data_IF_839850718008
#
_entry.id   IF_839850718008
#
_cell.length_a   1.000
_cell.length_b   1.000
_cell.length_c   1.000
_cell.angle_alpha   90.00
_cell.angle_beta   90.00
_cell.angle_gamma   90.00
#
_symmetry.space_group_name_H-M   'P 1'
#
loop_
_entity.id
_entity.type
_entity.pdbx_description
1 polymer ?
#
# COMPACT_ATOMS: atom_id res chain seq x y z
N UNK A 1 5.55 -49.52 48.88
CA UNK A 1 5.61 -49.63 47.28
C UNK A 1 4.79 -48.41 46.88
N UNK A 2 4.84 -46.76 46.83
CA UNK A 2 4.30 -46.25 46.38
C UNK A 2 4.37 -45.29 45.18
N UNK A 3 3.44 -45.79 43.72
CA UNK A 3 3.39 -44.80 42.54
C UNK A 3 3.05 -43.55 42.65
N UNK A 4 3.92 -42.79 42.79
CA UNK A 4 3.16 -41.41 42.47
C UNK A 4 3.49 -40.95 41.24
N UNK A 5 2.58 -40.71 40.59
CA UNK A 5 2.26 -40.36 39.08
C UNK A 5 2.00 -38.87 38.89
N UNK A 6 2.98 -38.15 38.02
CA UNK A 6 3.30 -36.71 37.99
C UNK A 6 2.52 -36.68 36.65
N UNK A 7 1.55 -35.77 36.84
CA UNK A 7 0.63 -35.19 35.98
C UNK A 7 1.17 -34.05 34.93
N UNK A 8 1.92 -33.93 34.37
CA UNK A 8 2.58 -32.65 33.54
C UNK A 8 1.16 -31.76 32.84
N UNK A 9 0.77 -30.62 33.61
CA UNK A 9 -0.09 -29.67 33.44
C UNK A 9 0.69 -29.24 32.04
N UNK A 10 0.69 -29.56 30.94
CA UNK A 10 0.81 -28.64 29.27
C UNK A 10 -0.04 -27.26 29.68
N UNK A 11 0.59 -26.05 29.70
CA UNK A 11 -0.04 -25.22 29.38
C UNK A 11 0.41 -24.48 28.01
N UNK A 12 -0.47 -24.77 26.73
CA UNK A 12 -0.74 -24.51 25.46
C UNK A 12 -1.02 -22.94 25.49
N UNK A 13 -0.48 -22.39 25.81
CA UNK A 13 -0.13 -20.25 25.52
C UNK A 13 -0.81 -20.15 23.78
N UNK A 14 -2.30 -20.58 23.79
CA UNK A 14 -2.88 -19.43 22.50
C UNK A 14 -2.29 -18.41 22.39
N UNK A 15 -1.77 -18.02 21.39
CA UNK A 15 -1.05 -16.46 21.36
C UNK A 15 -2.34 -16.59 20.47
N UNK A 16 -3.44 -15.41 20.92
CA UNK A 16 -4.22 -15.08 20.08
C UNK A 16 -3.50 -13.75 19.26
N UNK A 17 -3.53 -13.94 17.85
CA UNK A 17 -3.49 -12.98 16.92
C UNK A 17 -4.53 -11.78 16.95
N UNK A 18 -4.14 -10.85 17.84
CA UNK A 18 -5.18 -9.68 17.50
C UNK A 18 -5.06 -9.08 16.02
N UNK A 19 -6.28 -9.53 15.65
CA UNK A 19 -6.33 -8.94 13.96
C UNK A 19 -5.56 -7.43 13.83
N UNK A 20 -4.74 -7.38 13.09
CA UNK A 20 -4.53 -5.66 13.08
C UNK A 20 -5.62 -4.94 12.92
N UNK A 21 -5.97 -3.85 13.76
CA UNK A 21 -7.59 -3.15 13.06
C UNK A 21 -6.79 -2.33 12.14
N UNK A 22 -7.14 -2.93 10.83
CA UNK A 22 -6.78 -1.84 9.58
C UNK A 22 -7.71 -0.83 9.68
N UNK A 23 -7.54 0.50 8.95
CA UNK A 23 -8.24 1.85 8.86
C UNK A 23 -8.47 2.24 10.04
N UNK A 24 -7.86 3.05 11.05
CA UNK A 24 -8.15 3.56 12.15
C UNK A 24 -7.49 5.12 11.84
N UNK A 25 -7.62 5.85 10.93
CA UNK A 25 -7.26 7.29 10.31
C UNK A 25 -8.29 7.87 11.50
N UNK A 26 -7.72 9.03 12.03
CA UNK A 26 -8.10 9.67 12.90
C UNK A 26 -8.57 10.75 12.06
N UNK A 27 -9.38 11.79 12.01
CA UNK A 27 -9.71 13.22 11.55
C UNK A 27 -9.07 14.43 12.27
N UNK A 28 -8.02 14.84 11.32
CA UNK A 28 -7.64 16.23 12.07
C UNK A 28 -7.43 16.90 11.32
N UNK A 29 -7.51 18.07 12.14
CA UNK A 29 -7.59 19.24 11.57
C UNK A 29 -6.59 20.09 10.38
N UNK A 30 -6.98 20.52 9.48
CA UNK A 30 -6.29 20.73 8.01
C UNK A 30 -6.45 21.92 8.08
N UNK A 31 -4.91 22.77 7.51
CA UNK A 31 -4.87 24.40 7.14
C UNK A 31 -5.57 24.67 6.28
N UNK A 32 -6.45 25.45 5.72
CA UNK A 32 -6.94 25.53 4.13
C UNK A 32 -5.71 25.46 3.14
N UNK A 33 -4.26 26.10 3.26
CA UNK A 33 -3.56 25.25 1.97
C UNK A 33 -3.32 23.99 2.20
N UNK A 34 -3.23 23.38 2.79
CA UNK A 34 -2.92 22.29 2.48
C UNK A 34 -4.34 21.19 2.24
N UNK A 35 -6.15 21.16 2.74
CA UNK A 35 -6.74 21.33 2.01
C UNK A 35 -6.72 21.29 0.19
N UNK A 36 -6.41 22.28 0.41
CA UNK A 36 -6.75 23.21 -1.05
C UNK A 36 -5.85 22.42 -2.36
N UNK A 37 -4.73 22.13 -1.65
CA UNK A 37 -3.32 21.55 -2.31
C UNK A 37 -3.99 19.69 -2.85
N UNK A 38 -4.17 18.96 -1.66
CA UNK A 38 -4.99 18.07 -1.63
C UNK A 38 -6.13 17.28 -2.34
N UNK A 39 -7.07 18.60 -2.43
CA UNK A 39 -8.18 19.06 -3.68
C UNK A 39 -7.91 19.20 -4.79
N UNK A 40 -6.52 19.51 -4.84
CA UNK A 40 -6.24 19.75 -6.65
C UNK A 40 -5.71 18.60 -6.85
N UNK A 41 -5.09 18.17 -6.34
CA UNK A 41 -4.28 16.56 -6.38
C UNK A 41 -5.29 15.46 -6.74
N UNK A 42 -6.20 15.91 -5.97
CA UNK A 42 -7.70 14.85 -6.59
C UNK A 42 -8.11 15.10 -7.80
N UNK A 43 -8.27 16.40 -7.82
CA UNK A 43 -9.15 16.88 -8.83
C UNK A 43 -8.18 16.38 -10.07
N UNK A 44 -7.32 15.81 -10.34
CA UNK A 44 -6.40 15.68 -11.33
C UNK A 44 -7.24 14.48 -12.69
N UNK A 45 -7.40 14.62 -13.29
CA UNK A 45 -7.93 13.87 -14.47
C UNK A 45 -7.24 13.33 -15.35
N UNK A 46 -5.77 13.92 -15.11
CA UNK A 46 -4.87 12.80 -16.27
C UNK A 46 -4.81 11.46 -16.84
N UNK A 47 -4.54 11.34 -17.46
CA UNK A 47 -5.16 9.91 -17.88
C UNK A 47 -4.23 8.68 -17.47
N UNK A 48 -4.57 7.69 -16.88
CA UNK A 48 -3.24 6.97 -16.02
C UNK A 48 -2.33 5.68 -16.94
N UNK A 49 -1.27 5.89 -16.11
CA UNK A 49 -0.03 5.22 -16.79
C UNK A 49 1.08 5.36 -16.25
N UNK A 50 1.87 4.54 -16.79
CA UNK A 50 2.98 4.04 -15.26
C UNK A 50 4.09 5.37 -15.84
N UNK A 51 4.97 5.53 -14.56
CA UNK A 51 5.48 6.64 -14.23
C UNK A 51 7.23 6.01 -14.46
N UNK A 52 7.41 5.02 -15.16
CA UNK A 52 8.45 4.33 -15.79
C UNK A 52 9.47 5.35 -16.05
N UNK A 53 10.59 5.62 -16.53
CA UNK A 53 11.56 6.32 -17.04
C UNK A 53 11.59 5.24 -18.73
N UNK A 54 11.53 4.15 -18.72
CA UNK A 54 12.32 3.49 -19.78
C UNK A 54 11.06 2.31 -19.44
N UNK A 55 10.73 1.75 -21.23
CA UNK A 55 9.62 0.54 -21.02
C UNK A 55 10.22 -1.00 -21.28
N UNK A 56 11.87 -0.97 -20.50
CA UNK A 56 11.85 -2.43 -20.12
C UNK A 56 12.21 -2.44 -18.43
N UNK A 57 12.46 -1.55 -17.76
CA UNK A 57 12.15 -1.51 -16.01
C UNK A 57 10.64 -1.58 -16.03
N UNK A 58 9.74 -0.68 -16.88
CA UNK A 58 8.21 -0.97 -16.88
C UNK A 58 8.06 -2.68 -17.33
N UNK A 59 7.98 -3.04 -17.85
CA UNK A 59 7.96 -4.26 -18.29
C UNK A 59 8.53 -5.32 -17.19
N UNK A 60 9.60 -5.31 -16.68
CA UNK A 60 10.23 -6.13 -15.91
C UNK A 60 9.43 -6.32 -14.76
N UNK A 61 8.90 -4.72 -13.88
CA UNK A 61 8.41 -4.64 -12.66
C UNK A 61 7.17 -5.02 -12.41
N UNK A 62 5.77 -4.76 -14.05
CA UNK A 62 4.48 -5.15 -14.11
C UNK A 62 4.83 -7.15 -13.99
N UNK A 63 5.56 -7.52 -14.70
CA UNK A 63 5.62 -8.83 -14.97
C UNK A 63 5.97 -9.31 -13.35
N UNK A 64 6.87 -8.95 -12.32
CA UNK A 64 7.29 -9.43 -11.49
C UNK A 64 6.04 -9.18 -10.27
N UNK A 65 5.59 -7.86 -10.69
CA UNK A 65 4.47 -7.52 -9.37
C UNK A 65 3.29 -8.44 -9.69
N UNK A 66 2.79 -8.63 -10.83
CA UNK A 66 2.09 -9.51 -11.60
C UNK A 66 1.79 -10.70 -10.89
N UNK A 67 3.54 -11.51 -11.28
CA UNK A 67 3.29 -13.17 -10.67
C UNK A 67 3.49 -12.84 -9.07
N UNK A 68 4.10 -11.78 -8.43
CA UNK A 68 3.59 -11.67 -6.86
C UNK A 68 2.28 -11.72 -6.41
N UNK A 69 1.45 -11.05 -7.12
CA UNK A 69 0.19 -10.98 -6.78
C UNK A 69 -1.15 -12.09 -7.48
N UNK A 70 -0.28 -12.62 -8.29
CA UNK A 70 -1.56 -13.81 -8.89
C UNK A 70 -2.38 -14.59 -7.98
N UNK A 71 -1.95 -14.76 -7.17
CA UNK A 71 -2.88 -15.35 -6.11
C UNK A 71 -3.90 -14.85 -5.13
N UNK A 72 -3.60 -13.23 -5.07
CA UNK A 72 -4.77 -12.53 -4.35
C UNK A 72 -6.04 -11.75 -5.43
N UNK A 73 -5.26 -11.47 -6.80
CA UNK A 73 -5.94 -11.22 -7.76
C UNK A 73 -5.81 -12.11 -9.16
N UNK A 74 -6.70 -13.09 -9.26
CA UNK A 74 -6.31 -14.16 -10.06
C UNK A 74 -6.48 -13.80 -11.95
N UNK A 75 -7.02 -12.67 -11.76
CA UNK A 75 -7.91 -12.71 -12.74
C UNK A 75 -6.35 -11.58 -13.57
N UNK A 76 -5.70 -11.75 -14.93
CA UNK A 76 -4.79 -10.94 -15.22
C UNK A 76 -4.88 -9.67 -15.31
N UNK A 77 -6.17 -9.04 -16.44
CA UNK A 77 -6.58 -8.09 -16.59
C UNK A 77 -6.70 -7.27 -15.14
N UNK A 78 -7.63 -7.50 -14.57
CA UNK A 78 -7.08 -6.83 -13.63
C UNK A 78 -6.27 -6.60 -12.58
N UNK A 79 -5.08 -7.53 -12.55
CA UNK A 79 -4.49 -7.40 -11.80
C UNK A 79 -3.37 -6.32 -12.81
N UNK A 80 -3.33 -6.38 -13.91
CA UNK A 80 -2.36 -5.68 -14.74
C UNK A 80 -3.20 -4.19 -14.29
N UNK A 81 -4.48 -3.80 -14.79
CA UNK A 81 -5.28 -2.54 -14.50
C UNK A 81 -4.77 -2.04 -13.22
N UNK A 82 -4.49 -2.47 -12.08
CA UNK A 82 -4.66 -2.73 -10.53
C UNK A 82 -2.89 -1.99 -10.52
N UNK A 83 -2.03 -3.08 -10.74
CA UNK A 83 -0.59 -2.57 -10.82
C UNK A 83 -0.31 -0.87 -11.36
N UNK A 84 -0.71 -1.04 -12.67
CA UNK A 84 -0.51 0.26 -13.78
C UNK A 84 -1.24 1.48 -12.78
N UNK A 85 -2.26 1.33 -12.44
CA UNK A 85 -3.03 2.25 -11.74
C UNK A 85 -2.09 2.60 -10.32
N UNK A 86 -1.96 1.93 -9.28
CA UNK A 86 -1.15 1.87 -8.26
C UNK A 86 -0.09 2.66 -8.70
N UNK A 87 0.60 1.82 -9.68
CA UNK A 87 2.36 2.21 -9.77
C UNK A 87 2.00 4.44 -9.91
N UNK A 88 0.99 4.65 -11.19
CA UNK A 88 0.71 5.64 -11.43
C UNK A 88 0.13 6.96 -10.10
N UNK A 89 -0.64 6.17 -9.01
CA UNK A 89 -1.10 7.05 -8.07
C UNK A 89 -0.20 7.61 -7.37
N UNK A 90 0.55 6.11 -7.50
CA UNK A 90 2.03 6.58 -5.69
C UNK A 90 2.66 7.47 -6.32
N UNK A 91 3.21 7.19 -7.78
CA UNK A 91 4.56 7.86 -7.94
C UNK A 91 4.20 9.75 -8.00
N UNK A 92 3.01 9.82 -8.44
CA UNK A 92 2.57 10.84 -8.89
C UNK A 92 2.08 11.53 -7.51
N UNK A 93 2.17 10.92 -6.06
CA UNK A 93 1.70 11.67 -4.77
C UNK A 93 3.40 11.65 -3.78
N UNK A 94 4.74 11.03 -5.12
CA UNK A 94 5.71 10.71 -4.11
C UNK A 94 5.44 9.56 -3.22
N UNK A 95 5.05 8.75 -3.53
CA UNK A 95 5.45 7.60 -2.99
C UNK A 95 6.08 6.37 -3.68
N UNK A 96 6.47 5.27 -2.98
CA UNK A 96 7.05 4.57 -3.62
C UNK A 96 6.17 3.26 -3.98
N UNK A 97 5.41 2.80 -5.06
CA UNK A 97 4.43 1.88 -5.51
C UNK A 97 4.81 0.36 -4.90
N UNK A 98 6.03 -0.02 -4.06
CA UNK A 98 6.18 -1.04 -3.59
C UNK A 98 5.89 -0.81 -2.01
N UNK A 99 5.82 0.29 -1.44
CA UNK A 99 5.70 0.58 -0.31
C UNK A 99 3.83 0.66 -0.19
N UNK A 100 3.43 1.43 -1.42
CA UNK A 100 1.86 1.24 -1.07
C UNK A 100 1.26 -0.76 -1.48
N UNK A 101 1.99 -1.15 -2.23
CA UNK A 101 1.69 -2.54 -2.42
C UNK A 101 1.50 -3.51 -0.83
N UNK A 102 2.77 -3.14 -0.06
CA UNK A 102 3.16 -3.76 1.57
C UNK A 102 1.75 -2.97 2.55
N UNK A 103 1.70 -1.63 2.25
CA UNK A 103 0.47 -1.12 2.36
C UNK A 103 -0.87 -1.33 2.76
N UNK A 104 -1.23 -1.91 1.15
CA UNK A 104 -2.26 -2.45 0.75
C UNK A 104 -2.88 -3.99 0.98
N UNK A 105 -1.40 -4.76 1.06
CA UNK A 105 -1.20 -6.32 1.52
C UNK A 105 -2.09 -6.36 3.56
N UNK A 106 -1.58 -4.85 3.84
CA UNK A 106 -1.63 -4.76 5.72
C UNK A 106 -3.23 -4.63 5.55
N UNK A 107 -3.81 -3.27 5.07
CA UNK A 107 -4.73 -2.90 5.04
C UNK A 107 -6.30 -3.60 4.73
N UNK A 108 -5.93 -4.57 3.67
CA UNK A 108 -7.14 -5.18 2.94
C UNK A 108 -6.70 -6.89 1.79
N UNK A 109 -5.45 -6.80 2.12
CA UNK A 109 -4.96 -7.81 1.57
C UNK A 109 -5.57 -8.03 -0.03
N UNK A 110 -5.86 -6.88 -0.76
CA UNK A 110 -6.02 -6.75 -1.82
C UNK A 110 -7.10 -7.01 -2.34
N UNK A 111 -8.52 -6.66 -1.22
CA UNK A 111 -9.61 -6.76 -1.25
C UNK A 111 -10.42 -5.66 -1.78
N UNK A 112 -10.80 -5.40 -2.86
CA UNK A 112 -11.82 -4.10 -3.42
C UNK A 112 -12.77 -3.85 -2.42
N UNK A 113 -13.74 -4.57 -2.16
CA UNK A 113 -14.67 -4.08 -1.32
C UNK A 113 -14.58 -4.40 0.19
N UNK A 114 -13.22 -4.32 0.66
CA UNK A 114 -12.99 -4.30 1.81
C UNK A 114 -13.53 -3.18 2.92
N UNK A 115 -14.07 -3.54 3.97
CA UNK A 115 -15.17 -2.86 4.78
C UNK A 115 -14.48 -2.74 6.24
N UNK A 116 -13.61 -2.00 6.82
CA UNK A 116 -13.53 -2.18 8.40
C UNK A 116 -14.31 -2.19 9.15
N UNK A 117 -14.38 -2.85 10.81
CA UNK A 117 -15.65 -2.22 11.27
C UNK A 117 -15.64 -0.71 11.81
N UNK A 118 -14.83 -0.26 11.73
CA UNK A 118 -15.30 1.05 11.77
C UNK A 118 -15.41 1.98 10.22
N UNK A 119 -15.45 1.65 9.66
CA UNK A 119 -16.17 1.77 8.29
C UNK A 119 -14.78 2.01 7.38
N UNK A 120 -13.75 2.14 7.47
CA UNK A 120 -12.84 2.80 5.86
C UNK A 120 -12.91 1.55 4.71
N UNK A 121 -13.24 1.59 3.78
CA UNK A 121 -13.23 1.38 2.27
C UNK A 121 -11.93 0.84 1.42
N UNK A 122 -12.04 0.36 0.70
CA UNK A 122 -11.80 -0.65 -0.27
C UNK A 122 -10.03 -0.83 -0.21
N UNK A 123 -9.58 -1.19 -1.27
CA UNK A 123 -7.74 -1.30 -1.33
C UNK A 123 -6.57 -1.11 -0.15
N UNK A 124 -7.25 0.76 -0.26
CA UNK A 124 -5.70 1.32 1.04
C UNK A 124 -6.87 1.53 2.49
N UNK A 125 -7.96 1.04 2.54
CA UNK A 125 -8.51 1.45 3.89
C UNK A 125 -9.28 2.83 4.23
N UNK A 126 -9.75 3.68 3.11
CA UNK A 126 -9.75 5.21 3.40
C UNK A 126 -10.47 5.19 4.17
N UNK A 127 -10.86 6.20 5.59
CA UNK A 127 -11.97 6.52 6.14
C UNK A 127 -12.55 7.81 4.97
N UNK A 128 -14.25 7.36 5.51
CA UNK A 128 -15.23 8.37 4.48
C UNK A 128 -14.85 9.61 5.10
N UNK A 129 -14.64 10.32 5.74
CA UNK A 129 -14.32 11.53 6.36
C UNK A 129 -13.34 12.59 5.46
N UNK A 130 -12.64 11.79 5.01
CA UNK A 130 -11.55 12.06 3.75
C UNK A 130 -12.39 12.56 2.40
N UNK A 131 -13.12 12.53 2.09
CA UNK A 131 -14.19 12.14 0.84
C UNK A 131 -14.86 14.02 1.37
N UNK A 132 -15.55 13.59 2.29
CA UNK A 132 -15.52 15.09 3.13
C UNK A 132 -14.73 15.80 2.98
N UNK A 133 -13.71 16.14 3.64
CA UNK A 133 -12.80 17.09 4.16
C UNK A 133 -11.83 17.46 2.73
N UNK A 134 -11.52 16.84 1.56
CA UNK A 134 -11.07 17.20 0.70
C UNK A 134 -11.39 16.36 -0.71
N UNK A 135 -12.45 15.88 -0.96
CA UNK A 135 -12.64 15.15 -2.15
C UNK A 135 -14.49 15.62 -2.89
N UNK A 136 -14.78 15.18 -3.55
CA UNK A 136 -16.22 15.19 -3.77
C UNK A 136 -16.95 14.34 -3.49
N UNK A 137 -18.79 14.49 -3.12
CA UNK A 137 -19.60 13.20 -2.56
C UNK A 137 -19.67 12.75 -3.26
N UNK A 138 -19.43 12.59 -4.78
CA UNK A 138 -19.72 11.52 -5.65
C UNK A 138 -18.29 10.65 -5.86
N UNK A 139 -17.45 11.07 -4.78
CA UNK A 139 -16.18 9.92 -5.24
C UNK A 139 -16.68 8.51 -4.30
N UNK A 140 -16.58 7.67 -5.01
CA UNK A 140 -16.35 6.24 -4.37
C UNK A 140 -15.55 5.65 -4.37
N UNK A 141 -15.05 5.17 -3.04
CA UNK A 141 -14.02 4.92 -2.47
C UNK A 141 -13.65 3.42 -3.38
N UNK A 142 -14.87 2.51 -3.62
CA UNK A 142 -14.45 1.20 -3.86
C UNK A 142 -14.14 1.20 -5.74
N UNK A 143 -14.11 2.37 -6.00
CA UNK A 143 -13.77 2.65 -7.39
C UNK A 143 -12.02 2.30 -7.30
N UNK A 144 -11.31 1.79 -8.18
CA UNK A 144 -9.58 1.48 -7.63
C UNK A 144 -8.88 2.87 -8.31
N UNK A 145 -8.86 3.50 -9.01
CA UNK A 145 -7.84 4.97 -8.96
C UNK A 145 -8.67 6.04 -7.80
N UNK A 146 -9.88 5.87 -7.81
CA UNK A 146 -10.12 6.87 -6.45
C UNK A 146 -9.63 5.92 -5.15
N UNK A 147 -9.80 5.11 -4.86
CA UNK A 147 -9.33 4.21 -3.91
C UNK A 147 -7.90 4.63 -3.53
N UNK A 148 -6.80 4.43 -4.81
CA UNK A 148 -5.73 3.93 -4.44
C UNK A 148 -4.68 5.40 -4.83
N UNK A 149 -5.61 6.42 -5.33
CA UNK A 149 -5.37 7.97 -4.84
C UNK A 149 -5.36 8.84 -3.94
N UNK A 150 -6.58 8.79 -2.96
CA UNK A 150 -6.88 8.81 -2.24
C UNK A 150 -5.81 8.44 -0.80
N UNK A 151 -5.47 7.10 -1.02
CA UNK A 151 -4.49 6.56 -0.04
C UNK A 151 -3.05 6.97 -0.26
N UNK A 152 -2.72 6.82 -1.91
CA UNK A 152 -1.83 7.47 -1.75
C UNK A 152 -0.86 9.24 -1.32
N UNK A 153 -1.92 10.08 -1.45
CA UNK A 153 -1.89 11.03 -1.24
C UNK A 153 -2.16 11.40 0.55
N UNK A 154 -3.09 10.92 0.90
CA UNK A 154 -3.08 10.07 2.58
C UNK A 154 -1.71 10.25 3.22
N UNK A 155 -0.90 9.42 2.34
CA UNK A 155 0.17 8.58 2.85
C UNK A 155 1.10 9.55 2.64
N UNK A 156 1.55 10.38 1.64
CA UNK A 156 2.28 11.31 1.87
C UNK A 156 1.78 12.60 2.69
N UNK A 157 0.63 13.21 2.54
CA UNK A 157 0.27 14.23 3.87
C UNK A 157 0.89 13.84 5.00
N UNK A 158 0.81 12.71 4.95
CA UNK A 158 1.46 11.73 6.96
C UNK A 158 2.95 11.63 6.51
N UNK A 159 3.03 11.41 5.42
CA UNK A 159 5.04 11.62 5.82
C UNK A 159 5.70 12.95 5.44
N UNK A 160 4.96 13.73 5.00
CA UNK A 160 5.34 15.29 4.85
C UNK A 160 4.84 15.60 6.30
N UNK A 161 4.05 16.04 7.21
CA UNK A 161 3.40 16.10 8.84
C UNK A 161 4.77 15.50 9.22
N UNK A 162 5.20 14.79 9.42
CA UNK A 162 6.09 13.65 10.04
C UNK A 162 7.30 13.93 9.46
N UNK A 163 7.69 14.77 8.24
CA UNK A 163 9.06 15.03 8.08
C UNK A 163 9.71 14.28 7.43
N UNK A 164 8.97 13.10 6.77
CA UNK A 164 9.97 12.21 5.80
C UNK A 164 10.23 10.73 7.26
N UNK A 165 9.68 10.76 8.27
CA UNK A 165 9.57 9.61 9.53
C UNK A 165 8.19 8.46 9.02
N UNK A 166 8.80 7.72 8.21
CA UNK A 166 7.87 6.88 7.67
C UNK A 166 7.20 5.96 8.91
N UNK A 167 8.10 5.61 9.75
CA UNK A 167 7.44 4.82 10.98
C UNK A 167 6.14 5.59 11.42
N UNK A 168 6.26 6.92 11.88
CA UNK A 168 5.03 8.05 12.56
C UNK A 168 4.34 8.16 11.40
N UNK A 169 4.72 8.47 10.31
CA UNK A 169 3.72 7.92 8.98
C UNK A 169 2.55 6.98 8.86
N UNK A 170 3.11 6.37 8.88
CA UNK A 170 2.25 5.15 8.62
C UNK A 170 1.74 4.59 10.25
N UNK A 171 1.89 5.08 11.65
CA UNK A 171 1.33 4.79 12.59
C UNK A 171 0.00 5.98 12.53
N UNK A 172 0.55 7.32 11.84
CA UNK A 172 -0.88 8.32 11.84
C UNK A 172 -2.02 7.68 10.77
N UNK A 173 -1.00 7.21 9.55
CA UNK A 173 -2.54 6.62 8.71
C UNK A 173 -3.13 5.26 8.67
N UNK A 174 -2.95 4.84 9.97
CA UNK A 174 -3.53 3.92 10.74
C UNK A 174 -3.77 4.24 11.93
N UNK A 175 -3.56 5.47 12.60
CA UNK A 175 -4.54 5.97 13.76
C UNK A 175 -3.85 5.42 14.99
N UNK A 176 -2.85 4.92 15.29
CA UNK A 176 -1.44 4.13 15.87
C UNK A 176 -0.23 4.46 15.71
N UNK A 177 -0.70 6.07 16.37
CA UNK A 177 0.80 7.00 16.05
C UNK A 177 1.67 6.61 17.70
N UNK A 178 2.54 6.62 17.48
CA UNK A 178 4.04 5.82 18.50
C UNK A 178 3.41 4.56 18.77
N UNK A 179 3.06 4.07 17.80
CA UNK A 179 2.87 2.64 18.53
C UNK A 179 3.93 1.67 17.08
N UNK A 180 4.48 0.50 17.45
CA UNK A 180 5.33 0.12 16.35
C UNK A 180 4.88 -0.85 15.44
N UNK A 181 3.34 -1.52 16.21
CA UNK A 181 2.87 -2.48 15.40
C UNK A 181 2.81 -2.85 13.74
N UNK A 182 1.94 -1.22 13.56
CA UNK A 182 1.28 -1.52 12.26
C UNK A 182 2.55 -0.64 11.13
N UNK A 183 3.33 0.01 11.65
CA UNK A 183 4.80 0.58 10.84
C UNK A 183 5.35 -0.54 10.53
N UNK A 184 5.59 -1.44 11.49
CA UNK A 184 6.51 -2.81 11.03
C UNK A 184 5.76 -3.99 10.72
N UNK A 185 4.73 -3.88 10.33
CA UNK A 185 3.59 -4.94 9.48
C UNK A 185 3.75 -4.72 8.33
N UNK A 186 3.39 -3.01 8.00
CA UNK A 186 3.54 -2.21 6.48
C UNK A 186 5.00 -2.64 6.01
N UNK A 187 6.01 -2.16 7.06
CA UNK A 187 7.48 -1.80 6.36
C UNK A 187 7.81 -3.64 6.17
N UNK A 188 7.45 -4.66 6.95
CA UNK A 188 7.87 -6.21 6.68
C UNK A 188 7.39 -6.54 5.47
N UNK A 189 5.66 -6.04 5.20
CA UNK A 189 5.00 -6.94 4.25
C UNK A 189 5.98 -5.87 2.62
N UNK A 190 6.25 -5.06 3.11
CA UNK A 190 6.77 -4.27 1.88
C UNK A 190 8.52 -4.96 1.82
N UNK A 191 9.26 -4.98 2.84
CA UNK A 191 10.76 -5.23 2.47
C UNK A 191 10.86 -7.12 1.86
N UNK A 192 9.54 -7.58 2.50
CA UNK A 192 9.66 -9.22 2.20
C UNK A 192 8.74 -9.70 1.03
N UNK A 193 7.81 -8.85 0.58
CA UNK A 193 7.45 -9.31 -0.89
C UNK A 193 7.14 -8.64 -1.71
N UNK A 194 7.90 -7.43 -2.01
CA UNK A 194 7.10 -6.03 -2.45
C UNK A 194 8.43 -5.38 -3.13
N UNK A 195 9.90 -5.66 -2.45
CA UNK A 195 11.14 -5.23 -2.50
C UNK A 195 11.41 -5.73 -3.61
N UNK A 196 11.68 -4.83 -4.84
CA UNK A 196 12.26 -5.32 -6.52
C UNK A 196 13.21 -3.93 -6.80
N UNK A 197 14.18 -4.69 -7.03
CA UNK A 197 15.23 -3.74 -7.91
C UNK A 197 15.09 -4.12 -9.24
N UNK A 198 14.64 -3.41 -10.65
CA UNK A 198 15.07 -4.07 -12.05
C UNK A 198 16.20 -4.90 -11.84
N UNK A 199 16.83 -5.89 -12.27
CA UNK A 199 18.60 -6.29 -12.92
C UNK A 199 18.68 -5.27 -14.23
N UNK A 200 19.70 -4.16 -14.17
CA UNK A 200 20.50 -3.60 -15.19
C UNK A 200 21.29 -4.55 -16.48
N UNK A 201 21.40 -6.01 -15.52
CA UNK A 201 22.28 -6.37 -16.31
C UNK A 201 21.85 -7.24 -18.08
N UNK A 202 20.65 -6.95 -18.26
CA UNK A 202 20.89 -7.07 -19.81
C UNK A 202 20.96 -6.24 -20.72
N UNK A 203 21.06 -4.80 -20.59
CA UNK A 203 21.46 -4.18 -21.55
C UNK A 203 22.75 -3.98 -22.32
N UNK A 204 23.79 -4.76 -21.02
CA UNK A 204 25.35 -4.68 -21.61
C UNK A 204 25.59 -5.96 -22.40
N UNK A 205 24.53 -7.01 -22.20
CA UNK A 205 25.17 -7.85 -22.61
C UNK A 205 24.26 -7.93 -24.51
N UNK A 206 23.52 -7.61 -24.67
CA UNK A 206 23.26 -6.97 -25.89
C UNK A 206 23.95 -5.96 -26.93
N UNK A 207 24.72 -5.31 -26.13
CA UNK A 207 25.79 -4.25 -26.57
C UNK A 207 26.82 -4.62 -27.29
N UNK A 208 27.35 -5.73 -26.25
CA UNK A 208 29.32 -6.83 -26.61
C UNK A 208 28.58 -7.71 -27.80
N UNK A 209 27.61 -8.34 -28.14
CA UNK A 209 27.73 -9.20 -29.17
C UNK A 209 26.89 -8.65 -30.90
N UNK A 210 26.73 -7.25 -30.60
CA UNK A 210 26.98 -6.09 -31.47
C UNK A 210 28.12 -5.70 -32.26
N UNK A 211 29.27 -6.28 -31.77
CA UNK A 211 30.37 -5.41 -31.85
C UNK A 211 31.62 -6.19 -32.27
N UNK A 212 31.02 -7.54 -32.81
CA UNK A 212 32.23 -8.36 -33.24
C UNK A 212 31.25 -8.79 -34.56
N UNK A 213 30.77 -7.87 -35.56
CA UNK A 213 30.63 -8.44 -37.53
C UNK A 213 31.18 -7.15 -37.77
#
# INVERSE_FOLDING_TARGET
MNKTTHIGLLVAALLLALPAQAGGQREEAMSANVRASLQRALADTAVTRTAFRNVSDETAWLKEMSRRLAKRIPDEAERMEFLTTLHWEASRAGVDPQLMLGLIQVESGFRKYAVSPVGARGYTQVMPFWVKNIGNPDHNLFQLRTNLRYGALILRHYIDIERGDLFRALGRYNGSLGRPEYPNLVVGAWQRHWDYTPSTKSADASAASRGLN
#
